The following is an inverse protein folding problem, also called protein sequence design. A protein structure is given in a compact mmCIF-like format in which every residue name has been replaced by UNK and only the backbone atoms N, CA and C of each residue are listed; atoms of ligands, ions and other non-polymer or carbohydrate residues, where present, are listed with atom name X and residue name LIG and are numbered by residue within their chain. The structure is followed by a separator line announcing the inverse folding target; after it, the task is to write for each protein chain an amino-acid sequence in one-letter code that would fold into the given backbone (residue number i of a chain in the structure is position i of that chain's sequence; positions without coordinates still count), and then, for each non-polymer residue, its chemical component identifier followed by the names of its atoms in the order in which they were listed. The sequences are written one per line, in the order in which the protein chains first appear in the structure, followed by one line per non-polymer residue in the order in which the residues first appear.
data_IF_621528241282
#
_entry.id   IF_621528241282
#
_cell.length_a   1.000
_cell.length_b   1.000
_cell.length_c   1.000
_cell.angle_alpha   90.00
_cell.angle_beta   90.00
_cell.angle_gamma   90.00
#
_symmetry.space_group_name_H-M   'P 1'
#
loop_
_entity.id
_entity.type
_entity.pdbx_description
1 polymer ?
#
# COMPACT_ATOMS: atom_id res chain seq x y z
N UNK A 1 7.79 3.93 10.06
CA UNK A 1 6.39 4.41 9.69
C UNK A 1 5.55 3.72 10.02
N UNK A 2 4.97 3.99 11.46
CA UNK A 2 3.33 3.01 12.24
C UNK A 2 1.72 2.99 11.28
N UNK A 3 1.26 2.50 11.87
CA UNK A 3 -0.23 2.07 11.50
C UNK A 3 -0.97 3.95 11.48
N UNK A 4 -0.63 3.99 12.55
CA UNK A 4 -0.95 5.95 12.29
C UNK A 4 -0.97 6.68 11.07
N UNK A 5 0.63 6.79 10.96
CA UNK A 5 0.98 7.37 9.88
C UNK A 5 1.30 7.32 8.79
N UNK A 6 0.56 5.83 8.48
CA UNK A 6 0.21 4.94 6.84
C UNK A 6 -1.45 5.53 7.03
N UNK A 7 -1.71 5.80 8.20
CA UNK A 7 -3.33 6.07 7.60
C UNK A 7 -3.64 7.88 7.62
N UNK A 8 -3.04 8.40 7.99
CA UNK A 8 -2.44 10.05 7.90
C UNK A 8 -1.93 9.89 6.61
N UNK A 9 -0.95 9.61 5.71
CA UNK A 9 -0.50 9.58 4.62
C UNK A 9 -1.38 9.28 3.58
N UNK A 10 -2.57 8.38 3.37
CA UNK A 10 -3.48 8.04 2.92
C UNK A 10 -4.48 9.37 2.49
N UNK A 11 -4.60 9.74 3.84
CA UNK A 11 -6.04 11.02 4.38
C UNK A 11 -5.21 12.28 3.99
N UNK A 12 -3.94 12.33 3.75
CA UNK A 12 -3.57 13.69 2.76
C UNK A 12 -3.29 13.03 2.08
N UNK A 13 -2.81 12.03 1.25
CA UNK A 13 -2.85 11.87 -0.13
C UNK A 13 -3.95 11.87 -0.89
N UNK A 14 -5.41 11.53 -0.50
CA UNK A 14 -6.63 11.62 -1.20
C UNK A 14 -6.95 13.02 -0.98
N UNK A 15 -6.95 14.04 -0.12
CA UNK A 15 -7.28 15.18 -0.03
C UNK A 15 -6.75 16.30 -0.73
N UNK A 16 -5.09 15.51 -1.01
CA UNK A 16 -4.32 17.04 -1.99
C UNK A 16 -4.72 16.87 -3.41
N UNK A 17 -5.05 14.81 -4.19
CA UNK A 17 -5.31 14.66 -5.10
C UNK A 17 -6.90 15.19 -5.41
N UNK A 18 -7.87 15.48 -4.39
CA UNK A 18 -9.18 15.53 -4.80
C UNK A 18 -9.09 17.22 -4.84
N UNK A 19 -8.84 18.06 -3.90
CA UNK A 19 -9.21 19.44 -3.06
C UNK A 19 -7.46 19.87 -4.13
N UNK A 20 -6.44 19.81 -4.18
CA UNK A 20 -5.57 20.65 -4.29
C UNK A 20 -5.81 20.77 -5.85
N UNK A 21 -5.74 19.01 -6.69
CA UNK A 21 -5.38 19.14 -7.84
C UNK A 21 -6.42 18.59 -9.10
N UNK A 22 -7.47 18.43 -8.19
CA UNK A 22 -8.82 18.05 -8.66
C UNK A 22 -9.23 17.02 -9.68
N UNK A 23 -7.97 15.60 -9.79
CA UNK A 23 -8.10 14.35 -9.80
C UNK A 23 -9.05 13.66 -9.49
N UNK A 24 -10.45 13.69 -9.57
CA UNK A 24 -11.37 13.44 -8.84
C UNK A 24 -10.98 11.28 -8.98
N UNK A 25 -11.10 11.13 -10.58
CA UNK A 25 -10.74 9.77 -10.57
C UNK A 25 -9.58 8.93 -9.54
N UNK A 26 -8.63 9.36 -9.51
CA UNK A 26 -7.48 9.74 -8.89
C UNK A 26 -7.87 9.28 -6.88
N UNK A 27 -8.38 10.13 -6.84
CA UNK A 27 -8.99 10.30 -5.69
C UNK A 27 -9.84 9.40 -5.37
N UNK A 28 -11.02 9.11 -6.01
CA UNK A 28 -11.54 7.81 -5.50
C UNK A 28 -10.70 6.37 -5.71
N UNK A 29 -9.71 6.51 -6.45
CA UNK A 29 -8.99 5.53 -6.75
C UNK A 29 -7.81 4.88 -5.39
N UNK A 30 -7.59 6.46 -4.73
CA UNK A 30 -6.62 5.98 -3.37
C UNK A 30 -8.01 5.65 -2.64
N UNK A 31 -9.24 5.87 -2.35
CA UNK A 31 -10.23 5.31 -0.75
C UNK A 31 -10.32 3.79 -1.34
N UNK A 32 -10.46 3.35 -2.62
CA UNK A 32 -10.83 2.32 -3.17
C UNK A 32 -9.81 1.35 -2.86
N UNK A 33 -8.64 1.68 -3.08
CA UNK A 33 -6.91 0.58 -2.78
C UNK A 33 -7.07 0.90 -0.81
N UNK A 34 -7.51 2.21 -0.52
CA UNK A 34 -7.46 2.48 1.08
C UNK A 34 -8.21 1.16 1.52
N UNK A 35 -9.37 0.95 0.82
CA UNK A 35 -10.45 -0.23 1.55
C UNK A 35 -9.62 -1.71 1.24
N UNK A 36 -9.45 -1.82 -0.12
CA UNK A 36 -8.34 -3.39 -0.09
C UNK A 36 -7.42 -3.44 0.98
N UNK A 37 -6.30 -2.67 1.06
CA UNK A 37 -5.25 -2.48 2.00
C UNK A 37 -6.12 -2.66 3.77
N UNK A 38 -7.06 -1.74 3.60
CA UNK A 38 -7.68 -2.31 5.17
C UNK A 38 -8.26 -3.57 5.57
N UNK A 39 -8.62 -4.27 4.67
CA UNK A 39 -9.49 -5.64 4.38
C UNK A 39 -8.22 -6.18 4.72
N UNK A 40 -6.92 -6.35 3.94
CA UNK A 40 -6.08 -7.18 4.02
C UNK A 40 -5.42 -7.35 5.35
N UNK A 41 -5.26 -5.88 6.08
CA UNK A 41 -4.93 -5.54 7.75
C UNK A 41 -5.69 -6.52 8.39
N UNK A 42 -6.71 -6.52 8.26
CA UNK A 42 -8.05 -6.99 9.30
C UNK A 42 -7.97 -8.42 9.27
N UNK A 43 -7.08 -8.88 7.99
CA UNK A 43 -7.38 -10.56 7.75
C UNK A 43 -5.53 -11.15 8.23
N UNK A 44 -5.26 -10.67 7.32
CA UNK A 44 -3.65 -10.72 7.79
C UNK A 44 -2.47 -9.64 8.31
N UNK A 45 -2.79 -8.92 8.79
CA UNK A 45 -1.99 -8.00 9.44
C UNK A 45 -1.41 -7.10 8.60
N UNK A 46 -0.81 -5.95 9.64
CA UNK A 46 0.08 -4.81 8.97
C UNK A 46 0.78 -4.63 7.83
N UNK A 47 2.12 -5.84 8.25
CA UNK A 47 2.88 -5.79 7.25
C UNK A 47 2.80 -6.43 5.79
N UNK A 48 1.56 -7.38 5.95
CA UNK A 48 0.50 -7.82 4.46
C UNK A 48 0.38 -7.29 3.73
N UNK A 49 -0.43 -5.97 4.51
CA UNK A 49 -1.21 -5.05 4.05
C UNK A 49 -0.05 -3.84 3.32
N UNK A 50 1.12 -3.45 4.19
CA UNK A 50 2.18 -2.37 3.54
C UNK A 50 2.91 -2.92 2.92
N UNK A 51 2.91 -4.14 2.81
CA UNK A 51 3.59 -4.80 1.06
C UNK A 51 2.58 -4.50 0.10
N UNK A 52 1.38 -5.03 0.52
CA UNK A 52 0.67 -4.95 -1.09
C UNK A 52 0.50 -3.50 -0.98
N UNK A 53 0.33 -2.61 -0.42
CA UNK A 53 0.51 -1.33 -0.71
C UNK A 53 1.55 -0.27 -1.59
N UNK A 54 2.49 -0.95 -1.28
CA UNK A 54 3.59 -0.70 -1.67
C UNK A 54 4.13 -1.19 -3.33
N UNK A 55 4.05 -2.51 -3.24
CA UNK A 55 3.89 -3.19 -4.88
C UNK A 55 2.95 -2.49 -5.54
N UNK A 56 1.84 -2.54 -4.90
CA UNK A 56 0.22 -2.12 -5.96
C UNK A 56 1.11 -0.51 -6.57
N UNK A 57 0.82 0.27 -5.55
CA UNK A 57 1.42 1.62 -5.79
C UNK A 57 2.37 1.60 -6.65
N UNK A 58 3.53 1.26 -6.16
CA UNK A 58 5.19 0.95 -7.21
C UNK A 58 4.58 0.94 -9.02
N UNK A 59 4.11 -0.47 -8.73
CA UNK A 59 3.54 -0.93 -10.18
C UNK A 59 2.63 0.45 -11.11
N UNK A 60 2.08 0.97 -10.01
CA UNK A 60 0.88 1.63 -10.59
C UNK A 60 1.56 3.28 -11.37
N UNK A 61 3.18 3.60 -10.60
CA UNK A 61 3.55 4.60 -10.99
C UNK A 61 5.05 4.44 -12.35
N UNK A 62 5.05 3.00 -12.33
CA UNK A 62 6.36 2.55 -13.25
C UNK A 62 5.65 1.70 -14.45
N UNK A 63 4.18 1.68 -14.57
CA UNK A 63 3.88 1.05 -15.80
C UNK A 63 2.98 1.86 -16.11
N UNK A 64 3.25 3.05 -17.03
CA UNK A 64 2.24 3.98 -17.43
C UNK A 64 2.24 3.39 -18.78
N UNK A 65 0.47 3.14 -19.09
CA UNK A 65 -0.18 2.63 -20.32
C UNK A 65 -0.01 3.98 -21.05
N UNK A 66 -0.09 4.23 -21.74
CA UNK A 66 -0.19 4.96 -23.31
C UNK A 66 -1.27 4.61 -23.96
N UNK A 67 -2.20 5.76 -24.37
CA UNK A 67 -3.42 5.80 -24.73
C UNK A 67 -3.34 7.14 -25.56
N UNK A 68 -3.88 7.25 -27.22
CA UNK A 68 -3.17 8.22 -27.88
C UNK A 68 -2.48 9.19 -27.91
N UNK A 69 -0.88 8.92 -27.07
CA UNK A 69 0.10 9.18 -27.41
C UNK A 69 0.63 10.19 -26.08
N UNK A 70 -0.56 9.92 -25.01
CA UNK A 70 -0.46 10.63 -24.25
C UNK A 70 -0.31 9.02 -22.42
N UNK A 71 0.72 9.06 -21.62
CA UNK A 71 1.43 8.76 -20.51
C UNK A 71 -0.40 8.15 -19.88
N UNK A 72 -0.63 7.48 -19.32
CA UNK A 72 -1.84 7.64 -17.93
C UNK A 72 -1.15 6.90 -16.66
N UNK A 73 -1.74 7.17 -15.47
CA UNK A 73 -1.37 6.31 -14.41
C UNK A 73 -2.19 5.05 -14.27
N UNK A 74 -2.04 3.55 -14.29
CA UNK A 74 -2.35 2.64 -14.59
C UNK A 74 -3.40 2.70 -12.95
N UNK A 75 -4.23 2.22 -13.31
CA UNK A 75 -5.70 1.88 -12.55
C UNK A 75 -5.51 1.05 -11.16
N UNK A 76 -4.88 1.21 -9.76
CA UNK A 76 -4.47 0.62 -8.72
C UNK A 76 -5.87 0.64 -8.01
N UNK A 77 -7.03 0.94 -7.65
CA UNK A 77 -8.26 0.71 -7.15
C UNK A 77 -8.49 -0.87 -7.33
N UNK A 78 -8.69 -1.78 -7.82
CA UNK A 78 -8.72 -3.17 -8.02
C UNK A 78 -7.42 -4.03 -7.06
N UNK A 79 -8.47 -4.53 -6.42
CA UNK A 79 -7.41 -5.67 -5.56
C UNK A 79 -6.78 -6.51 -7.05
N UNK A 80 -5.34 -6.66 -6.51
CA UNK A 80 -4.58 -7.73 -7.74
C UNK A 80 -3.81 -8.86 -6.46
N UNK A 81 -4.81 -9.79 -6.86
CA UNK A 81 -4.99 -11.27 -6.16
C UNK A 81 -3.48 -11.81 -5.50
N UNK A 82 -2.64 -12.23 -7.08
CA UNK A 82 -1.78 -12.19 -6.99
C UNK A 82 -0.55 -11.23 -6.12
N UNK A 83 -0.46 -10.41 -6.34
CA UNK A 83 0.09 -9.31 -5.83
C UNK A 83 0.42 -9.62 -4.15
N UNK A 84 -0.75 -9.86 -3.45
CA UNK A 84 -1.52 -9.97 -2.73
C UNK A 84 -1.09 -11.34 -1.70
N UNK A 85 -1.20 -12.17 -2.72
CA UNK A 85 -0.23 -13.79 -2.27
C UNK A 85 0.85 -13.80 -2.17
N UNK A 86 1.57 -12.66 -2.65
CA UNK A 86 3.39 -12.55 -2.87
C UNK A 86 3.60 -11.68 -1.28
N UNK A 87 2.88 -10.59 -1.03
CA UNK A 87 2.92 -9.74 0.13
C UNK A 87 2.49 -10.45 1.43
N UNK A 88 1.48 -11.70 1.58
CA UNK A 88 0.95 -12.63 2.32
C UNK A 88 2.50 -13.70 2.39
N UNK A 89 2.61 -14.12 1.72
CA UNK A 89 3.79 -14.87 1.43
C UNK A 89 5.08 -14.58 2.22
N UNK A 90 5.22 -13.09 1.85
CA UNK A 90 6.87 -12.42 2.45
C UNK A 90 6.28 -11.96 3.08
N UNK A 91 5.36 -11.35 4.23
CA UNK A 91 5.04 -11.53 5.79
C UNK A 91 5.15 -13.01 6.59
N UNK A 92 4.71 -13.96 5.72
CA UNK A 92 4.29 -15.12 6.25
C UNK A 92 6.12 -15.48 6.30
N UNK A 93 6.88 -15.26 5.24
CA UNK A 93 7.98 -16.03 5.52
C UNK A 93 9.27 -15.17 6.32
N UNK A 94 9.23 -13.97 6.72
CA UNK A 94 9.45 -13.04 7.53
C UNK A 94 8.98 -13.39 9.04
N UNK A 95 8.22 -14.28 9.31
CA UNK A 95 7.03 -14.39 10.28
C UNK A 95 6.81 -12.96 10.95
N UNK A 96 6.12 -12.32 9.94
CA UNK A 96 5.75 -11.05 10.52
C UNK A 96 3.78 -10.56 10.31
N UNK A 97 3.19 -11.92 10.29
CA UNK A 97 1.91 -11.94 10.57
C UNK A 97 1.04 -11.40 11.86
N UNK A 98 2.15 -11.54 12.80
CA UNK A 98 1.82 -11.69 14.30
C UNK A 98 1.89 -9.79 14.19
N UNK A 99 1.96 -8.92 13.59
CA UNK A 99 2.14 -7.71 13.73
C UNK A 99 0.95 -7.21 13.35
N UNK A 100 -0.17 -6.78 14.45
CA UNK A 100 -1.17 -6.53 14.03
C UNK A 100 -1.70 -4.95 13.19
N UNK A 101 -0.71 -3.73 14.07
CA UNK A 101 -0.91 -2.02 13.82
C UNK A 101 0.62 -1.97 14.03
N UNK A 102 1.79 -2.92 13.97
CA UNK A 102 2.89 -2.00 14.00
C UNK A 102 3.93 -2.62 13.21
N UNK A 103 4.76 -1.76 12.98
CA UNK A 103 5.61 -1.84 11.98
C UNK A 103 7.16 -2.35 12.57
N UNK A 104 7.52 -3.71 12.88
CA UNK A 104 8.89 -4.19 13.49
C UNK A 104 9.93 -3.59 13.06
N UNK A 105 9.98 -3.20 11.91
CA UNK A 105 11.13 -2.31 11.32
C UNK A 105 11.03 -0.59 11.93
N UNK A 106 10.38 -0.22 12.57
CA UNK A 106 10.35 0.83 13.08
C UNK A 106 11.33 1.27 13.47
N UNK A 107 11.85 2.43 14.30
CA UNK A 107 12.78 2.91 15.06
C UNK A 107 12.47 2.27 16.29
N UNK A 108 12.93 1.99 17.59
CA UNK A 108 13.14 1.51 18.66
C UNK A 108 12.02 0.00 18.25
N UNK A 109 11.75 -0.31 17.16
CA UNK A 109 10.83 -1.37 17.03
C UNK A 109 11.92 -3.05 17.32
N UNK A 110 11.30 -4.08 17.47
CA UNK A 110 11.46 -5.43 18.20
C UNK A 110 12.91 -6.05 16.31
N UNK A 111 12.56 -5.41 15.39
CA UNK A 111 13.30 -5.44 14.40
C UNK A 111 14.04 -4.46 13.42
N UNK A 112 14.13 -3.55 14.12
CA UNK A 112 15.18 -1.98 14.02
C UNK A 112 16.48 -2.36 13.06
N UNK A 113 16.86 -3.62 13.35
CA UNK A 113 18.59 -3.74 12.95
C UNK A 113 18.44 -5.52 12.28
N UNK A 114 17.35 -5.60 11.42
CA UNK A 114 16.87 -6.56 10.70
C UNK A 114 16.70 -6.29 9.15
N UNK A 115 17.60 -6.75 8.48
CA UNK A 115 17.66 -6.54 7.25
C UNK A 115 16.29 -7.23 6.86
N UNK A 116 15.37 -6.48 6.60
CA UNK A 116 13.84 -7.44 5.81
C UNK A 116 14.45 -7.86 4.35
N UNK A 117 14.45 -8.60 4.00
CA UNK A 117 14.55 -9.40 2.57
C UNK A 117 13.56 -8.95 1.80
N UNK A 118 13.45 -7.84 0.61
CA UNK A 118 12.68 -7.15 -0.25
C UNK A 118 13.09 -7.69 -1.52
#
# INVERSE_FOLDING_TARGET
MSFSDWTLNYTVFYETMLYSYKFETLAEWILLHKANCNKILRKDGFMTALRYDIKVRTNAWQFKPIEDGEEYVSDFSKMKPETYKEAYAEARNNDELQFKTNNPYELGGPREKWDAVW
#
